data_IF_985146625348
#
_entry.id   IF_985146625348
#
_cell.length_a   1.000
_cell.length_b   1.000
_cell.length_c   1.000
_cell.angle_alpha   90.00
_cell.angle_beta   90.00
_cell.angle_gamma   90.00
#
_symmetry.space_group_name_H-M   'P 1'
#
loop_
_entity.id
_entity.type
_entity.pdbx_description
1 polymer ?
#
# COMPACT_ATOMS: atom_id res chain seq x y z
N UNK A 1 25.05 0.80 12.22
CA UNK A 1 23.86 0.74 11.39
C UNK A 1 23.08 -0.14 11.81
N UNK A 2 22.89 -1.62 11.83
CA UNK A 2 22.04 -2.81 11.73
C UNK A 2 21.56 -2.74 13.80
N UNK A 3 22.44 -2.69 14.66
CA UNK A 3 21.75 -1.75 15.95
C UNK A 3 20.58 -0.57 16.08
N UNK A 4 20.98 0.21 14.90
CA UNK A 4 19.89 1.19 14.94
C UNK A 4 18.67 0.96 14.25
N UNK A 5 18.68 0.10 13.12
CA UNK A 5 17.48 -0.70 12.20
C UNK A 5 17.03 -1.53 13.25
N UNK A 6 17.73 -1.73 14.34
CA UNK A 6 16.53 -3.43 15.02
C UNK A 6 16.05 -1.99 16.16
N UNK A 7 16.57 -1.24 16.81
CA UNK A 7 15.94 0.10 17.77
C UNK A 7 14.56 0.55 17.12
N UNK A 8 14.72 1.08 15.71
CA UNK A 8 13.55 1.16 14.91
C UNK A 8 12.30 0.60 14.47
N UNK A 9 12.80 -0.39 14.50
CA UNK A 9 12.14 -1.87 13.78
C UNK A 9 11.45 -2.08 15.20
N UNK A 10 11.58 -1.82 16.54
CA UNK A 10 11.18 -2.26 17.40
C UNK A 10 10.46 -1.09 18.45
N UNK A 11 10.50 0.35 17.81
CA UNK A 11 9.58 1.54 18.45
C UNK A 11 8.78 1.53 17.28
N UNK A 12 8.70 1.20 16.28
CA UNK A 12 7.51 0.86 15.34
C UNK A 12 6.79 -0.34 15.75
N UNK A 13 7.01 -1.35 16.14
CA UNK A 13 6.30 -2.43 16.44
C UNK A 13 5.72 -1.98 17.53
N UNK A 14 6.17 -1.16 18.31
CA UNK A 14 5.42 -0.63 20.08
C UNK A 14 4.05 0.21 19.44
N UNK A 15 4.27 1.51 18.54
CA UNK A 15 4.02 2.28 18.32
C UNK A 15 2.69 1.28 17.52
N UNK A 16 2.91 0.64 16.65
CA UNK A 16 1.47 -0.37 16.07
C UNK A 16 0.74 -1.29 17.33
N UNK A 17 1.58 -1.72 17.93
CA UNK A 17 0.88 -2.30 19.39
C UNK A 17 -0.09 -1.62 19.91
N UNK A 18 0.41 -0.42 20.42
CA UNK A 18 -0.38 0.61 20.83
C UNK A 18 -1.73 1.22 20.27
N UNK A 19 -1.41 1.51 18.99
CA UNK A 19 -2.37 1.53 18.31
C UNK A 19 -3.50 0.72 17.93
N UNK A 20 -3.37 -0.49 17.65
CA UNK A 20 -4.00 -1.64 17.76
C UNK A 20 -4.95 -1.79 19.45
N UNK A 21 -4.29 -1.50 20.55
CA UNK A 21 -4.55 -1.69 21.80
C UNK A 21 -5.87 -0.56 21.70
N UNK A 22 -5.51 0.37 21.29
CA UNK A 22 -6.25 1.66 21.23
C UNK A 22 -7.62 1.39 20.44
N UNK A 23 -7.35 0.93 19.26
CA UNK A 23 -8.47 0.61 18.40
C UNK A 23 -9.26 -0.38 18.85
N UNK A 24 -9.03 -1.68 19.41
CA UNK A 24 -9.57 -2.99 19.88
C UNK A 24 -10.54 -2.31 21.36
N UNK A 25 -9.46 -1.34 22.08
CA UNK A 25 -10.46 -0.93 23.18
C UNK A 25 -11.66 -0.11 22.72
N UNK A 26 -11.66 0.90 21.99
CA UNK A 26 -12.67 1.60 20.90
C UNK A 26 -13.62 1.32 20.67
N UNK A 27 -13.23 0.09 19.56
CA UNK A 27 -14.40 -0.51 19.04
C UNK A 27 -14.63 -1.63 19.50
N UNK A 28 -14.43 -2.17 20.57
CA UNK A 28 -14.86 -3.31 21.56
C UNK A 28 -14.53 -4.64 20.45
N UNK A 29 -14.19 -4.82 19.02
CA UNK A 29 -14.16 -5.63 18.52
C UNK A 29 -13.21 -6.72 18.37
N UNK A 30 -13.98 -8.11 18.56
CA UNK A 30 -13.36 -9.54 18.79
C UNK A 30 -12.91 -9.34 16.74
N UNK A 31 -11.27 -9.72 17.56
CA UNK A 31 -10.12 -9.79 16.72
C UNK A 31 -9.65 -11.32 17.13
N UNK A 32 -9.65 -12.23 15.73
CA UNK A 32 -8.85 -13.37 15.91
C UNK A 32 -7.08 -13.20 15.52
N UNK A 33 -7.31 -12.29 14.59
CA UNK A 33 -5.70 -12.29 13.99
C UNK A 33 -5.67 -10.85 13.44
N UNK A 34 -4.11 -10.30 13.56
CA UNK A 34 -3.82 -9.44 12.49
C UNK A 34 -2.93 -9.51 11.89
N UNK A 35 -2.65 -8.90 10.73
CA UNK A 35 -2.03 -8.77 9.40
C UNK A 35 -1.24 -7.96 9.93
N UNK A 36 0.37 -8.24 9.85
CA UNK A 36 1.32 -7.05 9.86
C UNK A 36 1.99 -6.76 8.45
N UNK A 37 1.80 -5.67 7.74
CA UNK A 37 2.95 -5.74 6.45
C UNK A 37 4.13 -5.37 7.05
N UNK A 38 4.13 -4.40 8.14
CA UNK A 38 5.48 -3.44 8.31
C UNK A 38 6.28 -2.79 7.32
N UNK A 39 6.65 -1.83 7.85
CA UNK A 39 7.76 -0.60 6.69
C UNK A 39 8.65 -1.19 5.60
N UNK A 40 8.43 -0.85 4.53
CA UNK A 40 9.46 -1.60 3.79
C UNK A 40 10.47 -0.48 3.47
N UNK A 41 11.81 -0.43 3.65
CA UNK A 41 12.68 0.01 3.54
C UNK A 41 14.02 -0.84 2.92
N UNK A 42 13.25 -1.69 1.82
CA UNK A 42 14.58 -1.99 0.13
C UNK A 42 13.27 -3.15 0.01
N UNK A 43 13.37 -3.30 -1.30
CA UNK A 43 12.54 -4.29 -2.32
C UNK A 43 13.63 -4.59 -3.63
N UNK A 44 13.85 -5.23 -3.63
CA UNK A 44 14.15 -5.79 -5.35
C UNK A 44 13.79 -7.29 -5.66
N UNK A 45 12.68 -6.72 -6.70
CA UNK A 45 12.33 -8.46 -6.72
C UNK A 45 13.01 -9.34 -8.04
N UNK A 46 13.71 -8.84 -8.46
CA UNK A 46 14.91 -9.36 -9.12
C UNK A 46 16.04 -10.22 -8.49
N UNK A 47 16.11 -9.54 -7.60
CA UNK A 47 17.27 -10.15 -6.35
C UNK A 47 16.74 -11.15 -5.44
N UNK A 48 15.58 -10.66 -5.55
CA UNK A 48 14.37 -11.72 -4.49
C UNK A 48 14.77 -11.43 -3.07
N UNK A 49 15.09 -9.95 -2.95
CA UNK A 49 15.58 -9.19 -1.38
C UNK A 49 14.49 -8.35 -1.03
N UNK A 50 13.74 -8.63 0.16
CA UNK A 50 12.48 -7.52 0.77
C UNK A 50 12.68 -7.69 1.98
N UNK A 51 13.02 -6.67 2.66
CA UNK A 51 13.13 -6.22 3.85
C UNK A 51 11.61 -4.92 4.61
N UNK A 52 11.08 -5.59 5.41
CA UNK A 52 10.36 -4.61 5.99
C UNK A 52 10.85 -4.97 7.43
N UNK A 53 10.37 -3.39 8.00
CA UNK A 53 10.79 -3.54 9.51
C UNK A 53 9.32 -3.74 10.54
N UNK A 54 9.51 -4.08 11.09
CA UNK A 54 8.06 -4.78 11.93
C UNK A 54 8.54 -6.67 12.85
N UNK A 55 8.42 -6.50 13.73
CA UNK A 55 8.73 -7.56 14.58
C UNK A 55 7.00 -8.40 14.99
N UNK A 56 6.58 -9.45 14.00
CA UNK A 56 5.16 -10.10 14.60
C UNK A 56 5.28 -10.37 15.60
N UNK A 57 6.28 -11.11 16.38
CA UNK A 57 6.48 -12.31 17.30
C UNK A 57 6.55 -10.75 18.76
N UNK A 58 7.01 -9.74 18.81
CA UNK A 58 6.73 -8.57 19.71
C UNK A 58 5.54 -8.30 19.71
N UNK A 59 4.46 -7.59 18.53
CA UNK A 59 3.56 -7.48 18.32
C UNK A 59 2.18 -8.71 19.02
N UNK A 60 2.32 -9.33 18.29
CA UNK A 60 1.73 -10.73 19.17
C UNK A 60 1.64 -10.79 20.52
N UNK A 61 3.10 -11.07 20.95
CA UNK A 61 3.50 -10.40 22.76
C UNK A 61 2.78 -9.55 23.45
N UNK A 62 2.92 -8.09 22.66
CA UNK A 62 2.58 -6.79 23.38
C UNK A 62 0.64 -6.69 23.14
N UNK A 63 -0.19 -7.24 21.98
CA UNK A 63 -1.40 -6.84 21.83
C UNK A 63 -2.21 -8.34 22.36
N UNK A 64 -1.54 -9.58 22.74
CA UNK A 64 -2.07 -11.06 22.80
C UNK A 64 -3.14 -11.33 21.73
N UNK A 65 -2.61 -10.78 20.72
CA UNK A 65 -3.39 -11.37 19.67
C UNK A 65 -2.23 -12.16 18.49
N UNK A 66 -3.08 -13.05 17.69
CA UNK A 66 -2.25 -13.77 17.10
C UNK A 66 -1.72 -12.51 15.81
N UNK A 67 -0.52 -13.24 15.10
CA UNK A 67 -0.19 -11.98 13.99
C UNK A 67 0.41 -12.44 13.12
N UNK A 68 -0.12 -12.31 11.90
CA UNK A 68 0.55 -12.92 10.42
C UNK A 68 1.22 -11.50 9.84
N UNK A 69 2.15 -12.25 9.64
CA UNK A 69 3.24 -11.44 9.05
C UNK A 69 4.60 -11.52 7.99
N UNK A 70 4.93 -10.95 7.06
CA UNK A 70 6.26 -11.24 6.54
C UNK A 70 6.01 -11.95 5.07
N UNK A 71 4.79 -11.54 4.72
CA UNK A 71 4.12 -11.90 3.58
C UNK A 71 5.01 -11.75 2.37
N UNK A 72 6.16 -11.29 2.24
CA UNK A 72 6.55 -11.42 0.98
C UNK A 72 7.54 -12.30 0.72
N UNK A 73 8.12 -12.63 1.92
CA UNK A 73 9.24 -13.75 1.64
C UNK A 73 8.76 -15.19 1.10
N UNK A 74 7.20 -15.34 1.37
CA UNK A 74 6.85 -16.56 1.01
C UNK A 74 6.82 -16.73 -0.51
N UNK A 75 6.41 -15.39 -1.55
CA UNK A 75 6.65 -15.46 -2.52
C UNK A 75 7.86 -15.08 -3.13
N UNK A 76 8.87 -14.92 -2.73
CA UNK A 76 10.31 -14.64 -3.21
C UNK A 76 10.71 -15.84 -3.04
N UNK A 77 10.66 -16.61 -2.07
CA UNK A 77 11.28 -18.07 -1.74
C UNK A 77 11.04 -18.90 -3.18
N UNK A 78 9.25 -18.55 -3.22
CA UNK A 78 8.85 -19.48 -4.46
C UNK A 78 8.93 -18.83 -5.73
N UNK A 79 9.87 -18.27 -6.03
CA UNK A 79 10.36 -17.81 -7.34
C UNK A 79 9.68 -16.11 -7.89
N UNK A 80 8.32 -15.96 -6.93
CA UNK A 80 8.05 -14.31 -7.43
C UNK A 80 8.40 -13.10 -7.02
N UNK A 81 8.26 -12.13 -7.38
CA UNK A 81 8.70 -11.13 -7.00
C UNK A 81 8.84 -10.07 -5.66
N UNK A 82 7.67 -11.04 -4.81
CA UNK A 82 7.43 -10.46 -3.29
C UNK A 82 6.73 -9.18 -3.90
N UNK A 83 6.02 -8.43 -4.40
CA UNK A 83 5.16 -7.31 -5.05
C UNK A 83 4.94 -7.23 -6.36
N UNK A 84 3.83 -6.56 -6.95
CA UNK A 84 2.70 -6.78 -6.12
C UNK A 84 2.33 -7.69 -5.58
N UNK A 85 1.19 -7.99 -4.18
CA UNK A 85 0.46 -8.83 -3.72
C UNK A 85 -1.11 -9.00 -3.84
N UNK A 86 -1.57 -7.41 -3.83
CA UNK A 86 -2.44 -6.95 -3.87
C UNK A 86 -3.54 -7.77 -4.85
N UNK A 87 -2.88 -7.81 -6.16
CA UNK A 87 -3.76 -8.88 -7.28
C UNK A 87 -4.26 -9.87 -6.85
N UNK A 88 -3.96 -11.00 -5.93
CA UNK A 88 -4.29 -11.80 -4.96
C UNK A 88 -5.97 -11.53 -4.44
N UNK A 89 -5.88 -10.54 -3.49
CA UNK A 89 -6.96 -9.93 -2.78
C UNK A 89 -7.96 -9.64 -3.73
N UNK A 90 -7.52 -8.72 -4.67
CA UNK A 90 -8.65 -8.26 -5.74
C UNK A 90 -9.20 -9.48 -6.29
N UNK A 91 -8.45 -10.54 -6.54
CA UNK A 91 -8.83 -11.80 -7.36
C UNK A 91 -10.48 -12.61 -6.43
N UNK A 92 -9.56 -12.44 -5.24
CA UNK A 92 -10.62 -13.29 -4.18
C UNK A 92 -11.71 -12.77 -4.10
N UNK A 93 -11.43 -10.77 -3.95
CA UNK A 93 -13.09 -9.85 -3.72
C UNK A 93 -13.63 -10.24 -4.89
N UNK A 94 -13.15 -10.47 -6.65
CA UNK A 94 -13.82 -10.47 -7.42
C UNK A 94 -14.64 -11.68 -7.69
N UNK A 95 -14.32 -13.00 -6.70
CA UNK A 95 -14.72 -13.85 -6.77
C UNK A 95 -16.44 -14.06 -5.58
N UNK A 96 -15.55 -13.54 -4.23
CA UNK A 96 -16.31 -13.51 -3.33
C UNK A 96 -17.79 -12.84 -3.54
N UNK A 97 -17.44 -11.18 -4.34
CA UNK A 97 -18.71 -10.22 -4.33
C UNK A 97 -18.99 -10.75 -5.87
N UNK A 98 -19.01 -12.17 -7.01
CA UNK A 98 -19.62 -12.23 -8.19
C UNK A 98 -19.05 -10.95 -8.82
N UNK A 99 -17.98 -10.27 -8.40
CA UNK A 99 -17.75 -9.31 -9.87
C UNK A 99 -17.93 -9.80 -11.24
N UNK A 100 -18.81 -9.15 -12.15
CA UNK A 100 -18.10 -9.59 -13.51
C UNK A 100 -16.90 -9.47 -13.91
N UNK A 101 -16.09 -10.62 -14.64
CA UNK A 101 -15.18 -10.48 -15.65
C UNK A 101 -15.29 -9.94 -17.08
N UNK A 102 -14.51 -9.33 -18.01
CA UNK A 102 -13.27 -8.33 -16.95
C UNK A 102 -13.33 -7.54 -16.46
N UNK A 103 -12.39 -7.15 -15.23
CA UNK A 103 -12.72 -6.08 -14.30
C UNK A 103 -11.38 -5.42 -13.85
N UNK A 104 -11.10 -4.29 -13.87
CA UNK A 104 -9.92 -3.39 -13.01
C UNK A 104 -9.98 -3.05 -12.07
N UNK A 105 -9.26 -3.08 -11.02
CA UNK A 105 -9.25 -2.23 -9.82
C UNK A 105 -8.15 -1.42 -10.02
N UNK A 106 -8.26 -0.31 -9.94
CA UNK A 106 -7.24 0.64 -10.38
C UNK A 106 -7.45 1.51 -8.90
N UNK A 107 -5.71 1.64 -8.48
CA UNK A 107 -5.62 2.08 -7.00
C UNK A 107 -4.70 3.54 -7.38
N UNK A 108 -5.82 4.75 -6.92
CA UNK A 108 -5.43 5.97 -7.01
C UNK A 108 -3.98 6.47 -5.70
N UNK A 109 -3.25 6.14 -5.56
CA UNK A 109 -1.90 6.61 -4.28
C UNK A 109 -1.14 7.31 -4.88
N UNK A 110 0.06 7.25 -4.30
CA UNK A 110 1.07 8.38 -4.46
C UNK A 110 2.02 7.53 -5.65
N UNK A 111 1.60 6.59 -6.16
CA UNK A 111 1.41 5.96 -7.47
C UNK A 111 0.44 5.54 -7.76
N UNK A 112 0.01 5.68 -9.17
CA UNK A 112 -1.23 4.97 -9.90
C UNK A 112 -0.78 3.25 -10.17
N UNK A 113 -1.98 2.81 -9.91
CA UNK A 113 -1.48 0.87 -9.65
C UNK A 113 -2.75 0.72 -10.34
N UNK A 114 -2.75 -0.63 -11.83
CA UNK A 114 -4.15 -1.38 -12.12
C UNK A 114 -3.67 -2.53 -11.89
N UNK A 115 -4.75 -3.39 -11.65
CA UNK A 115 -4.91 -4.80 -11.28
C UNK A 115 -6.16 -5.32 -12.43
N UNK A 116 -5.66 -5.74 -13.22
CA UNK A 116 -6.81 -6.30 -14.73
C UNK A 116 -7.02 -7.22 -14.32
N UNK A 117 -8.05 -8.32 -14.48
CA UNK A 117 -8.12 -9.34 -13.79
C UNK A 117 -9.58 -9.96 -15.33
N UNK A 118 -8.78 -10.54 -15.83
CA UNK A 118 -9.27 -10.88 -17.63
C UNK A 118 -10.45 -12.19 -17.09
N UNK A 119 -10.02 -13.45 -16.41
CA UNK A 119 -10.87 -14.25 -15.98
C UNK A 119 -10.53 -15.14 -14.86
N UNK A 120 -11.17 -16.38 -13.70
CA UNK A 120 -10.39 -16.79 -13.36
C UNK A 120 -9.67 -17.58 -13.06
N UNK A 121 -8.79 -18.10 -14.27
CA UNK A 121 -6.99 -18.70 -14.16
C UNK A 121 -6.00 -17.94 -13.79
N UNK A 122 -5.07 -18.30 -13.59
CA UNK A 122 -3.95 -17.87 -12.17
C UNK A 122 -3.53 -16.87 -13.67
N UNK A 123 -2.83 -17.14 -14.53
CA UNK A 123 -2.82 -16.29 -15.74
C UNK A 123 -3.64 -15.08 -16.32
N UNK A 124 -5.11 -15.28 -15.33
CA UNK A 124 -5.25 -14.34 -16.02
C UNK A 124 -5.52 -12.68 -15.50
N UNK A 125 -4.61 -11.96 -14.41
CA UNK A 125 -4.78 -11.13 -13.97
C UNK A 125 -2.96 -10.74 -14.32
N UNK A 126 -3.36 -9.40 -14.50
CA UNK A 126 -2.09 -8.63 -14.89
C UNK A 126 -1.90 -7.40 -13.83
N UNK A 127 -0.82 -6.95 -13.33
CA UNK A 127 -0.78 -5.64 -12.38
C UNK A 127 0.44 -5.13 -12.99
N UNK A 128 0.04 -3.19 -12.63
CA UNK A 128 1.25 -2.79 -13.04
C UNK A 128 1.23 -1.22 -12.79
N UNK A 129 2.27 -0.82 -12.13
CA UNK A 129 2.26 0.67 -12.04
C UNK A 129 1.81 1.66 -13.68
N UNK A 130 1.02 2.71 -13.37
CA UNK A 130 0.66 3.17 -14.94
C UNK A 130 1.49 4.72 -14.64
N UNK A 131 1.59 5.20 -13.68
CA UNK A 131 2.31 6.22 -13.74
C UNK A 131 2.12 6.92 -12.28
N UNK A 132 2.84 8.57 -11.99
CA UNK A 132 2.72 9.20 -10.87
C UNK A 132 0.80 9.07 -10.73
N UNK A 133 0.85 9.62 -9.43
CA UNK A 133 -0.72 9.54 -8.67
C UNK A 133 -0.40 11.01 -7.83
N UNK A 134 -1.10 11.35 -6.89
CA UNK A 134 -1.37 12.13 -5.78
C UNK A 134 0.40 12.10 -5.34
N UNK A 135 1.43 11.65 -5.63
CA UNK A 135 2.66 12.48 -5.46
C UNK A 135 3.13 13.29 -6.12
N UNK A 136 2.68 13.58 -7.13
CA UNK A 136 2.71 14.95 -7.85
C UNK A 136 1.85 16.70 -7.12
N UNK A 137 1.01 16.13 -7.29
CA UNK A 137 -0.25 16.83 -6.24
C UNK A 137 0.67 17.48 -4.85
N UNK A 138 0.86 16.38 -4.27
CA UNK A 138 1.66 16.54 -2.47
C UNK A 138 3.23 17.29 -3.48
N UNK A 139 3.97 16.89 -4.16
CA UNK A 139 5.35 17.35 -4.46
C UNK A 139 4.89 18.65 -4.63
N UNK A 140 3.42 19.06 -5.69
CA UNK A 140 3.57 20.96 -6.31
C UNK A 140 2.89 21.61 -4.71
N UNK A 141 2.27 21.00 -4.14
CA UNK A 141 1.58 21.65 -2.77
C UNK A 141 2.67 22.12 -2.17
N UNK A 142 3.59 21.03 -1.94
CA UNK A 142 4.80 21.89 -0.96
C UNK A 142 5.79 22.66 -1.51
N UNK A 143 5.90 22.31 -2.40
CA UNK A 143 7.12 23.23 -3.34
C UNK A 143 5.88 24.49 -3.27
N UNK A 144 4.77 24.92 -3.36
CA UNK A 144 3.91 26.46 -3.51
C UNK A 144 3.73 26.83 -2.18
N UNK A 145 3.70 25.94 -1.22
CA UNK A 145 2.84 26.32 0.27
C UNK A 145 3.89 25.85 1.13
N UNK A 146 3.09 26.08 2.79
CA UNK A 146 3.76 25.43 3.82
C UNK A 146 3.16 24.07 4.40
N UNK A 147 2.54 23.70 3.16
CA UNK A 147 1.30 22.43 3.72
C UNK A 147 2.03 21.11 3.20
N UNK A 148 1.94 20.15 3.81
CA UNK A 148 2.07 18.90 3.15
C UNK A 148 1.24 18.28 1.89
N UNK A 149 0.36 18.84 1.81
CA UNK A 149 -0.47 18.06 1.00
C UNK A 149 -2.23 19.04 1.15
N UNK A 150 -2.91 18.87 -0.02
CA UNK A 150 -4.06 19.45 -0.02
C UNK A 150 -5.17 18.71 0.61
N UNK A 151 -5.75 19.49 1.82
CA UNK A 151 -6.72 18.91 2.76
C UNK A 151 -7.77 19.07 2.18
N UNK A 152 -8.70 18.04 1.83
CA UNK A 152 -10.14 17.81 1.30
C UNK A 152 -10.15 18.38 -0.12
N UNK A 153 -8.80 18.78 -0.75
CA UNK A 153 -8.95 19.40 -2.07
C UNK A 153 -9.34 20.85 -1.99
N UNK A 154 -9.06 21.30 -0.97
CA UNK A 154 -9.51 22.99 -0.66
C UNK A 154 -8.88 23.67 -1.75
N UNK A 155 -7.65 23.90 -1.96
CA UNK A 155 -7.12 24.58 -3.47
C UNK A 155 -7.22 24.10 -4.58
N UNK A 156 -7.21 22.92 -4.97
CA UNK A 156 -7.90 22.68 -6.09
C UNK A 156 -9.67 23.11 -6.64
N UNK A 157 -10.08 22.71 -5.60
CA UNK A 157 -11.47 23.50 -5.79
C UNK A 157 -11.45 24.77 -5.84
N UNK A 158 -10.74 25.95 -5.25
CA UNK A 158 -10.83 27.28 -5.58
C UNK A 158 -9.57 27.40 -6.54
N UNK A 159 -8.93 26.75 -7.49
CA UNK A 159 -8.46 26.90 -8.76
C UNK A 159 -9.54 27.26 -9.96
N UNK A 160 -8.53 27.62 -10.89
CA UNK A 160 -9.38 27.63 -12.03
C UNK A 160 -8.26 26.70 -12.92
N UNK A 161 -9.36 25.67 -13.90
CA UNK A 161 -8.64 24.94 -15.00
C UNK A 161 -7.87 26.59 -15.77
N UNK A 162 -6.49 25.92 -16.36
CA UNK A 162 -5.58 26.69 -17.43
C UNK A 162 -5.63 25.73 -18.33
N UNK A 163 -6.69 26.51 -19.46
CA UNK A 163 -6.89 25.47 -20.76
C UNK A 163 -5.27 25.21 -21.65
N UNK A 164 -4.43 26.41 -21.60
CA UNK A 164 -3.41 26.20 -22.29
C UNK A 164 -2.42 25.04 -21.68
N UNK A 165 -2.51 25.01 -20.39
CA UNK A 165 -1.69 23.94 -19.75
C UNK A 165 -2.38 22.59 -20.48
N UNK A 166 -3.23 22.43 -20.18
CA UNK A 166 -4.45 21.04 -20.25
C UNK A 166 -4.22 20.68 -21.66
N UNK A 167 -4.12 22.03 -22.51
CA UNK A 167 -3.83 21.24 -24.19
C UNK A 167 -2.57 20.88 -24.49
N UNK A 168 -1.66 21.78 -23.48
CA UNK A 168 -0.52 21.25 -23.67
C UNK A 168 -0.07 19.46 -23.36
N UNK A 169 -0.56 19.03 -21.91
CA UNK A 169 -0.65 18.08 -21.70
C UNK A 169 -1.46 17.14 -22.39
N UNK A 170 -1.98 16.99 -23.00
CA UNK A 170 -3.35 16.52 -23.75
C UNK A 170 -2.49 16.26 -24.99
N UNK A 171 -1.63 16.93 -25.23
CA UNK A 171 -0.69 16.50 -26.85
C UNK A 171 0.73 16.25 -26.68
N UNK A 172 1.22 15.56 -25.27
CA UNK A 172 2.50 15.43 -25.05
C UNK A 172 2.16 13.77 -24.40
N UNK A 173 0.68 13.62 -24.03
CA UNK A 173 0.72 11.87 -23.51
C UNK A 173 -0.93 11.36 -24.18
#
# INVERSE_FOLDING_TARGET
>A
YQKQIKTVEKEITIFHAKSVNDILKTTKANVDFIGLHGQTIFHNGEEKISKQLGNGKLLSNLTKKKVVYDFRQNDLKNGGNGAPLAPIFHKLITKKERIDLPVNFLNLGGIVNITYIINNKPSGVLSYDIGPGNCLIDAWIRKKTKKKYDDKGAIAKAGKINEIILDAIDFYF
#
